data_IF_198532233961
#
_entry.id   IF_198532233961
#
_cell.length_a   1.000
_cell.length_b   1.000
_cell.length_c   1.000
_cell.angle_alpha   90.00
_cell.angle_beta   90.00
_cell.angle_gamma   90.00
#
_symmetry.space_group_name_H-M   'P 1'
#
loop_
_entity.id
_entity.type
_entity.pdbx_description
1 polymer ?
#
# COMPACT_ATOMS: atom_id res chain seq x y z
N UNK A 1 17.83 -13.33 -18.97
CA UNK A 1 16.64 -13.34 -18.39
C UNK A 1 17.15 -11.82 -17.82
N UNK A 2 17.34 -10.73 -17.92
CA UNK A 2 17.33 -9.21 -16.83
C UNK A 2 15.90 -9.86 -15.89
N UNK A 3 16.15 -9.98 -14.66
CA UNK A 3 14.92 -10.00 -13.73
C UNK A 3 15.10 -8.54 -13.50
N UNK A 4 14.89 -7.57 -14.10
CA UNK A 4 14.31 -6.51 -13.76
C UNK A 4 12.55 -6.76 -13.36
N UNK A 5 12.76 -5.85 -12.39
CA UNK A 5 13.10 -4.49 -11.69
C UNK A 5 12.21 -3.84 -10.39
N UNK A 6 12.49 -3.99 -9.30
CA UNK A 6 12.35 -3.40 -7.82
C UNK A 6 12.22 -2.13 -8.38
N UNK A 7 10.75 -1.61 -9.09
CA UNK A 7 10.77 -0.68 -9.71
C UNK A 7 9.73 0.34 -8.75
N UNK A 8 9.97 1.86 -8.57
CA UNK A 8 10.03 2.55 -7.47
C UNK A 8 8.68 2.71 -8.53
N UNK A 9 7.74 3.13 -7.43
CA UNK A 9 6.52 4.18 -8.24
C UNK A 9 6.67 5.27 -7.46
N UNK A 10 6.20 6.20 -8.54
CA UNK A 10 5.58 7.54 -7.99
C UNK A 10 4.61 7.70 -7.20
N UNK A 11 4.35 8.85 -6.81
CA UNK A 11 3.04 9.26 -5.95
C UNK A 11 1.43 9.06 -7.01
N UNK A 12 1.90 9.43 -7.98
CA UNK A 12 1.03 9.12 -9.15
C UNK A 12 0.11 7.47 -9.31
N UNK A 13 1.60 6.76 -9.91
CA UNK A 13 1.40 5.50 -9.64
C UNK A 13 1.24 4.56 -8.54
N UNK A 14 1.12 4.75 -7.41
CA UNK A 14 0.71 4.30 -5.97
C UNK A 14 -0.33 4.62 -5.83
N UNK A 15 -0.71 6.29 -6.01
CA UNK A 15 -1.78 6.25 -6.27
C UNK A 15 -3.02 5.91 -6.88
N UNK A 16 -3.03 5.30 -8.24
CA UNK A 16 -3.90 4.34 -9.25
C UNK A 16 -3.20 2.99 -8.80
N UNK A 17 -2.62 3.01 -8.32
CA UNK A 17 -2.68 0.98 -7.75
C UNK A 17 -3.28 0.45 -6.25
N UNK A 18 -3.22 1.87 -5.54
CA UNK A 18 -3.91 1.68 -4.38
C UNK A 18 -5.31 1.95 -4.20
N UNK A 19 -5.85 2.66 -5.68
CA UNK A 19 -6.89 2.98 -6.31
C UNK A 19 -7.88 4.11 -5.12
N UNK A 20 -6.63 4.80 -4.75
CA UNK A 20 -7.16 6.04 -3.54
C UNK A 20 -6.58 7.51 -3.83
N UNK A 21 -7.02 8.38 -3.75
CA UNK A 21 -6.71 9.80 -4.25
C UNK A 21 -5.28 9.87 -3.75
N UNK A 22 -4.49 10.51 -4.50
CA UNK A 22 -3.35 11.53 -4.30
C UNK A 22 -3.43 12.04 -3.20
N UNK A 23 -3.85 13.13 -2.70
CA UNK A 23 -4.47 13.49 -1.56
C UNK A 23 -4.54 13.09 -0.29
N UNK A 24 -4.79 11.94 -0.41
CA UNK A 24 -5.09 11.11 0.79
C UNK A 24 -3.81 10.07 0.93
N UNK A 25 -3.09 9.97 -0.27
CA UNK A 25 -1.93 9.33 -0.19
C UNK A 25 -0.84 9.76 0.42
N UNK A 26 -0.49 11.76 -0.04
CA UNK A 26 0.39 12.42 0.82
C UNK A 26 0.18 12.45 2.01
N UNK A 27 -1.21 12.86 2.90
CA UNK A 27 -1.62 12.44 3.92
C UNK A 27 -1.01 11.42 4.83
N UNK A 28 -0.84 10.30 4.06
CA UNK A 28 -0.39 8.70 4.98
C UNK A 28 0.83 9.00 4.64
N UNK A 29 1.67 9.48 3.77
CA UNK A 29 2.82 9.50 3.71
C UNK A 29 3.68 10.47 4.88
N UNK A 30 2.76 12.02 4.89
CA UNK A 30 3.14 12.64 6.20
C UNK A 30 2.85 12.33 7.19
N UNK A 31 2.22 11.39 7.91
CA UNK A 31 1.74 10.67 9.16
C UNK A 31 2.26 9.89 9.23
N UNK A 32 3.06 8.86 7.90
CA UNK A 32 3.83 7.92 8.21
C UNK A 32 2.89 6.40 8.50
N UNK A 33 1.88 6.36 7.43
CA UNK A 33 0.35 5.41 8.20
C UNK A 33 1.20 4.33 6.95
N UNK A 34 1.74 4.76 5.99
CA UNK A 34 1.88 3.82 4.50
C UNK A 34 3.58 3.85 4.72
N UNK A 35 4.35 2.62 3.93
CA UNK A 35 5.54 2.32 3.84
C UNK A 35 5.82 3.37 2.79
N UNK A 36 7.47 4.16 2.53
CA UNK A 36 7.48 5.06 1.23
C UNK A 36 9.32 4.99 1.22
N UNK A 37 9.75 4.93 0.35
CA UNK A 37 11.30 5.11 0.10
C UNK A 37 11.51 6.89 -0.43
N UNK A 38 12.35 7.32 0.91
CA UNK A 38 12.63 8.85 0.65
C UNK A 38 13.82 8.99 0.04
N UNK A 39 13.95 9.79 -1.46
CA UNK A 39 15.16 9.86 -1.93
C UNK A 39 15.28 11.58 -2.17
N UNK A 40 16.37 12.10 -1.67
CA UNK A 40 15.95 13.58 -1.32
C UNK A 40 14.54 14.23 -1.30
N UNK A 41 14.34 15.05 -2.24
CA UNK A 41 12.97 15.35 -2.12
C UNK A 41 11.75 14.56 -2.31
N UNK A 42 12.09 13.61 -2.99
CA UNK A 42 11.13 12.47 -4.06
C UNK A 42 10.72 11.63 -2.96
N UNK A 43 9.50 11.31 -3.00
CA UNK A 43 9.05 10.41 -2.19
C UNK A 43 8.62 9.04 -3.61
N UNK A 44 9.01 7.99 -3.24
CA UNK A 44 8.41 6.74 -3.82
C UNK A 44 8.05 5.43 -3.24
N UNK A 45 7.16 4.73 -4.05
CA UNK A 45 6.60 3.33 -3.19
C UNK A 45 7.40 2.26 -3.96
N UNK A 46 7.90 0.86 -2.94
CA UNK A 46 8.49 -0.33 -3.32
C UNK A 46 7.17 -0.84 -3.74
N UNK A 47 6.87 -1.65 -4.55
CA UNK A 47 5.33 -3.04 -4.99
C UNK A 47 5.46 -4.14 -3.92
N UNK A 48 6.35 -4.22 -2.95
CA UNK A 48 6.44 -5.22 -2.78
C UNK A 48 6.21 -4.97 -1.16
N UNK A 49 6.60 -3.63 -0.39
CA UNK A 49 6.15 -3.13 0.61
C UNK A 49 4.75 -2.43 0.67
N UNK A 50 4.26 -1.97 -0.40
CA UNK A 50 3.09 -2.04 -0.66
C UNK A 50 2.02 -3.07 -1.15
N UNK A 51 2.41 -4.54 -0.93
CA UNK A 51 1.28 -5.19 -0.98
C UNK A 51 1.23 -5.99 0.72
N UNK A 52 2.78 -5.74 0.94
CA UNK A 52 2.86 -6.37 2.38
C UNK A 52 1.86 -5.28 3.55
N UNK A 53 2.10 -4.13 2.60
CA UNK A 53 0.51 -3.07 3.65
C UNK A 53 -0.57 -3.18 3.61
N UNK A 54 -0.91 -3.52 2.25
CA UNK A 54 -2.17 -4.05 1.93
C UNK A 54 -2.55 -5.14 2.83
N UNK A 55 -2.18 -6.56 2.82
CA UNK A 55 -1.77 -7.26 3.73
C UNK A 55 -2.20 -7.08 4.87
N UNK A 56 -1.20 -6.34 5.35
CA UNK A 56 -1.30 -5.81 7.15
C UNK A 56 -3.11 -4.85 7.50
N UNK A 57 -3.29 -4.28 6.52
CA UNK A 57 -4.70 -3.52 6.78
C UNK A 57 -5.88 -4.27 6.16
N UNK A 58 -5.86 -5.57 5.12
CA UNK A 58 -6.84 -6.81 5.57
C UNK A 58 -7.53 -7.14 6.46
N UNK A 59 -8.66 -6.63 6.93
CA UNK A 59 -9.53 -7.31 8.07
C UNK A 59 -10.28 -8.47 7.70
N UNK A 60 -9.73 -10.08 8.35
CA UNK A 60 -10.37 -11.00 8.30
C UNK A 60 -12.27 -10.56 7.97
N UNK A 61 -12.57 -11.61 7.35
CA UNK A 61 -13.96 -11.60 7.21
C UNK A 61 -14.72 -11.95 8.69
N UNK A 62 -15.58 -11.45 8.91
CA UNK A 62 -16.56 -11.92 9.86
C UNK A 62 -17.30 -12.73 9.83
N UNK A 63 -16.64 -13.64 10.70
CA UNK A 63 -18.02 -14.79 10.15
C UNK A 63 -18.74 -15.01 11.60
N UNK A 64 -19.97 -14.94 11.09
CA UNK A 64 -21.20 -14.50 11.70
C UNK A 64 -21.36 -15.45 13.12
N UNK A 65 -21.84 -15.12 13.96
CA UNK A 65 -21.93 -15.54 15.10
C UNK A 65 -22.48 -17.24 15.17
N UNK A 66 -23.26 -17.10 14.13
CA UNK A 66 -24.43 -18.10 13.45
C UNK A 66 -23.40 -19.44 12.98
N UNK A 67 -22.05 -18.84 12.17
CA UNK A 67 -21.65 -20.21 11.40
C UNK A 67 -20.63 -20.99 13.11
N UNK A 68 -20.87 -21.05 13.37
CA UNK A 68 -20.57 -21.68 15.24
C UNK A 68 -21.66 -22.75 15.64
N UNK A 69 -22.62 -22.45 15.35
CA UNK A 69 -24.16 -23.11 15.80
C UNK A 69 -24.75 -23.86 15.60
N UNK A 70 -24.31 -24.28 14.27
CA UNK A 70 -24.33 -25.94 13.80
C UNK A 70 -23.53 -26.39 12.97
#
# INVERSE_FOLDING_TARGET
MINGTNKLLTIQEASEFLSVKISRLRTAVFKREIPYVKIGRLVRFKVEDLNEWIDSKTQPEKKGFFDELF
#
